data_IF_482388352161
#
_entry.id   IF_482388352161
#
_cell.length_a   1.000
_cell.length_b   1.000
_cell.length_c   1.000
_cell.angle_alpha   90.00
_cell.angle_beta   90.00
_cell.angle_gamma   90.00
#
_symmetry.space_group_name_H-M   'P 1'
#
loop_
_entity.id
_entity.type
_entity.pdbx_description
1 polymer ?
#
# COMPACT_ATOMS: atom_id res chain seq x y z
N UNK A 1 9.61 25.80 38.31
CA UNK A 1 9.12 24.76 38.20
C UNK A 1 8.77 24.14 37.03
N UNK A 2 8.39 24.94 35.94
CA UNK A 2 7.77 24.73 34.76
C UNK A 2 8.98 24.04 33.53
N UNK A 3 10.28 24.59 33.72
CA UNK A 3 11.39 24.07 32.92
C UNK A 3 11.90 22.28 32.81
N UNK A 4 11.51 21.67 34.43
CA UNK A 4 12.01 20.47 34.45
C UNK A 4 10.98 19.21 33.84
N UNK A 5 9.82 19.89 34.38
CA UNK A 5 8.43 18.75 33.64
C UNK A 5 8.26 18.93 32.18
N UNK A 6 9.05 20.05 31.01
CA UNK A 6 9.00 20.58 29.75
C UNK A 6 10.30 19.26 29.42
N UNK A 7 11.23 18.76 30.02
CA UNK A 7 12.53 18.00 29.84
C UNK A 7 11.99 16.14 30.08
N UNK A 8 11.32 16.01 30.80
CA UNK A 8 10.88 15.12 31.25
C UNK A 8 9.80 14.46 30.44
N UNK A 9 8.90 14.99 29.66
CA UNK A 9 8.36 14.94 28.94
C UNK A 9 8.79 14.71 27.04
N UNK A 10 9.91 15.31 26.65
CA UNK A 10 10.57 15.28 25.59
C UNK A 10 11.18 13.77 25.71
N UNK A 11 12.21 13.84 26.83
CA UNK A 11 12.72 12.29 27.05
C UNK A 11 11.38 10.71 27.38
N UNK A 12 11.03 11.01 27.66
CA UNK A 12 9.55 9.82 27.67
C UNK A 12 9.32 9.72 26.23
N UNK A 13 9.22 10.94 25.14
CA UNK A 13 8.24 10.55 24.19
C UNK A 13 9.50 9.67 23.47
N UNK A 14 10.71 10.43 23.19
CA UNK A 14 11.71 9.38 22.67
C UNK A 14 12.10 8.61 22.93
N UNK A 15 11.84 8.15 24.21
CA UNK A 15 12.87 6.76 24.57
C UNK A 15 11.33 5.82 23.97
N UNK A 16 10.25 6.21 23.80
CA UNK A 16 8.57 5.41 23.62
C UNK A 16 9.12 5.32 21.95
N UNK A 17 9.42 6.20 21.47
CA UNK A 17 9.52 6.19 19.81
C UNK A 17 10.48 5.11 19.46
N UNK A 18 11.91 5.75 20.09
CA UNK A 18 13.14 4.60 20.08
C UNK A 18 12.60 2.65 20.23
N UNK A 19 12.26 2.57 21.25
CA UNK A 19 11.12 1.54 22.09
C UNK A 19 10.32 0.85 20.63
N UNK A 20 9.46 1.61 20.28
CA UNK A 20 8.62 1.13 19.11
C UNK A 20 9.34 0.84 17.37
N UNK A 21 10.50 1.91 17.59
CA UNK A 21 11.09 1.43 16.23
C UNK A 21 11.43 0.13 16.27
N UNK A 22 12.62 0.24 17.31
CA UNK A 22 13.29 -1.17 17.56
C UNK A 22 12.46 -2.16 17.58
N UNK A 23 11.19 -2.32 18.79
CA UNK A 23 10.19 -3.34 18.25
C UNK A 23 9.77 -3.56 16.74
N UNK A 24 9.29 -3.04 15.96
CA UNK A 24 9.15 -2.71 14.52
C UNK A 24 10.14 -3.33 13.80
N UNK A 25 11.38 -2.89 14.07
CA UNK A 25 12.70 -3.85 13.16
C UNK A 25 12.73 -4.98 13.41
N UNK A 26 12.64 -5.49 14.78
CA UNK A 26 12.89 -6.63 14.93
C UNK A 26 11.83 -7.67 14.98
N UNK A 27 10.31 -7.47 14.74
CA UNK A 27 9.54 -7.80 14.12
C UNK A 27 9.60 -8.22 12.43
N UNK A 28 10.05 -6.57 11.82
CA UNK A 28 10.10 -7.49 10.33
C UNK A 28 11.57 -7.90 9.77
N UNK A 29 12.71 -7.93 10.79
CA UNK A 29 13.22 -8.86 10.39
C UNK A 29 13.07 -10.53 11.16
N UNK A 30 12.36 -10.87 12.14
CA UNK A 30 11.92 -12.03 12.52
C UNK A 30 10.66 -12.11 11.00
N UNK A 31 9.79 -11.53 10.77
CA UNK A 31 9.23 -11.97 9.38
C UNK A 31 9.78 -12.46 8.22
N UNK A 32 10.32 -11.15 7.51
CA UNK A 32 11.92 -11.62 7.08
C UNK A 32 12.74 -13.55 6.91
N UNK A 33 13.19 -13.91 8.47
CA UNK A 33 13.58 -14.88 8.80
C UNK A 33 12.42 -16.34 8.47
N UNK A 34 11.03 -15.68 9.01
CA UNK A 34 10.01 -16.97 9.02
C UNK A 34 9.35 -17.02 7.29
N UNK A 35 9.49 -15.89 6.44
CA UNK A 35 9.63 -15.98 5.23
C UNK A 35 10.55 -16.75 4.54
N UNK A 36 11.20 -16.72 5.00
CA UNK A 36 12.78 -17.62 4.75
C UNK A 36 12.68 -19.01 5.12
N UNK A 37 12.48 -19.29 5.95
CA UNK A 37 12.01 -20.37 6.90
C UNK A 37 11.19 -21.77 5.86
N UNK A 38 11.64 -23.34 6.23
CA UNK A 38 11.09 -24.23 5.45
C UNK A 38 9.07 -24.62 6.50
N UNK A 39 8.93 -23.85 7.59
CA UNK A 39 7.85 -24.07 7.98
C UNK A 39 6.66 -22.87 7.33
N UNK A 40 5.84 -23.48 7.03
CA UNK A 40 4.45 -22.77 6.69
C UNK A 40 4.05 -21.73 7.44
N UNK A 41 3.78 -22.09 8.99
CA UNK A 41 3.44 -21.29 9.96
C UNK A 41 4.23 -20.42 10.25
N UNK A 42 5.64 -20.28 10.03
CA UNK A 42 5.98 -19.10 10.82
C UNK A 42 5.92 -17.48 10.66
N UNK A 43 5.26 -17.19 9.50
CA UNK A 43 4.79 -16.07 9.03
C UNK A 43 3.65 -15.70 10.00
N UNK A 44 3.10 -17.02 9.79
CA UNK A 44 1.81 -16.44 11.28
C UNK A 44 2.07 -16.40 12.54
N UNK A 45 2.83 -17.42 12.96
CA UNK A 45 3.83 -17.01 14.02
C UNK A 45 4.05 -15.49 14.50
N UNK A 46 4.58 -14.86 13.65
CA UNK A 46 5.30 -13.74 13.95
C UNK A 46 4.51 -12.69 14.14
N UNK A 47 3.10 -12.94 13.23
CA UNK A 47 1.58 -11.80 13.15
C UNK A 47 1.29 -12.15 14.91
N UNK A 48 1.19 -13.21 15.22
CA UNK A 48 0.59 -13.35 16.54
C UNK A 48 1.28 -12.77 17.63
N UNK A 49 2.93 -13.28 17.36
CA UNK A 49 3.88 -12.64 18.09
C UNK A 49 3.48 -11.35 18.50
N UNK A 50 3.61 -10.37 17.40
CA UNK A 50 3.36 -8.91 16.67
C UNK A 50 2.12 -8.39 17.69
N UNK A 51 1.13 -9.52 17.39
CA UNK A 51 -0.33 -8.85 18.37
C UNK A 51 -0.63 -8.72 19.48
N UNK A 52 0.48 -9.90 20.00
CA UNK A 52 0.79 -9.91 21.79
C UNK A 52 1.91 -8.93 22.19
N UNK A 53 2.18 -8.03 20.93
CA UNK A 53 3.58 -6.82 21.53
C UNK A 53 2.29 -5.44 21.28
N UNK A 54 0.87 -5.87 20.88
CA UNK A 54 0.49 -4.68 20.93
C UNK A 54 0.37 -3.90 19.20
N UNK A 55 0.76 -4.50 18.71
CA UNK A 55 1.14 -4.36 17.53
C UNK A 55 0.03 -4.11 16.40
N UNK A 56 -0.41 -2.81 15.81
CA UNK A 56 -2.19 -2.86 15.26
C UNK A 56 -1.73 -4.00 13.62
N UNK A 57 -2.59 -4.12 13.50
CA UNK A 57 -2.48 -5.47 12.30
C UNK A 57 -2.45 -4.37 10.86
N UNK A 58 -3.15 -2.98 10.73
CA UNK A 58 -2.98 -2.60 9.67
C UNK A 58 -1.28 -2.22 9.48
N UNK A 59 -0.90 -1.55 10.85
CA UNK A 59 0.40 -1.17 10.09
C UNK A 59 1.62 -2.39 10.31
N UNK A 60 0.93 -3.70 10.86
CA UNK A 60 2.02 -4.51 10.59
C UNK A 60 1.92 -5.26 9.23
N UNK A 61 1.07 -4.95 8.45
CA UNK A 61 0.18 -5.19 6.77
C UNK A 61 0.83 -4.19 6.21
N UNK A 62 1.15 -2.89 6.53
CA UNK A 62 1.68 -1.70 5.81
C UNK A 62 2.96 -1.24 5.53
N UNK A 63 3.61 -1.41 7.00
CA UNK A 63 4.92 -0.94 7.05
C UNK A 63 5.59 -2.17 7.38
N UNK A 64 5.45 -3.49 7.95
CA UNK A 64 6.45 -4.83 8.22
C UNK A 64 5.99 -5.62 7.14
N UNK A 65 5.41 -6.00 6.43
CA UNK A 65 4.99 -6.50 5.07
C UNK A 65 6.34 -6.35 3.94
N UNK A 66 6.17 -4.99 3.50
CA UNK A 66 6.53 -4.18 2.62
C UNK A 66 7.62 -4.35 2.88
N UNK A 67 8.65 -3.48 4.19
CA UNK A 67 9.85 -3.69 4.19
C UNK A 67 10.80 -5.31 4.40
N UNK A 68 10.09 -6.12 4.72
CA UNK A 68 10.36 -7.19 4.75
C UNK A 68 10.85 -8.05 3.59
N UNK A 69 10.12 -7.65 2.47
CA UNK A 69 9.99 -7.46 0.86
C UNK A 69 10.83 -6.73 0.77
N UNK A 70 11.12 -5.89 1.07
CA UNK A 70 12.50 -4.85 0.42
C UNK A 70 13.48 -5.38 0.81
N UNK A 71 13.64 -5.95 2.08
CA UNK A 71 14.95 -6.69 2.65
C UNK A 71 15.20 -7.59 1.53
N UNK A 72 14.25 -8.81 1.29
CA UNK A 72 14.60 -9.83 0.44
C UNK A 72 14.71 -9.46 -1.10
N UNK A 73 14.57 -8.41 -1.19
CA UNK A 73 14.79 -8.12 -2.42
C UNK A 73 16.15 -7.47 -2.68
N UNK A 74 16.57 -6.70 -1.56
CA UNK A 74 17.99 -6.00 -1.31
C UNK A 74 18.94 -7.29 -1.34
N UNK A 75 18.65 -8.35 -0.28
CA UNK A 75 19.61 -9.48 -0.37
C UNK A 75 19.88 -10.43 -1.72
N UNK A 76 18.69 -10.44 -2.72
CA UNK A 76 18.66 -10.71 -3.96
C UNK A 76 19.29 -10.19 -5.00
N UNK A 77 19.62 -8.59 -4.54
CA UNK A 77 20.43 -7.64 -5.51
C UNK A 77 21.73 -7.89 -5.17
N UNK A 78 22.26 -8.24 -3.51
CA UNK A 78 23.59 -8.43 -3.14
C UNK A 78 23.66 -10.31 -3.40
N UNK A 79 23.13 -10.64 -4.56
CA UNK A 79 23.14 -11.79 -4.38
C UNK A 79 23.40 -13.19 -3.21
N UNK A 80 22.78 -12.43 -2.59
CA UNK A 80 22.66 -13.46 -0.86
C UNK A 80 21.39 -14.04 -0.98
N UNK A 81 20.88 -14.05 -1.76
CA UNK A 81 19.41 -15.09 -2.08
C UNK A 81 19.39 -15.30 -3.37
N UNK A 82 18.91 -16.61 -3.52
CA UNK A 82 18.33 -17.13 -5.23
C UNK A 82 17.33 -16.48 -5.38
N UNK A 83 17.01 -16.63 -6.89
CA UNK A 83 15.53 -16.21 -7.52
C UNK A 83 14.51 -17.17 -6.72
N UNK A 84 14.46 -18.40 -6.36
CA UNK A 84 13.94 -19.17 -5.88
C UNK A 84 13.33 -18.68 -4.23
N UNK A 85 14.16 -18.48 -4.10
CA UNK A 85 14.30 -18.34 -2.34
C UNK A 85 13.12 -16.84 -1.87
N UNK A 86 13.73 -15.77 -2.78
CA UNK A 86 12.88 -14.73 -2.81
C UNK A 86 11.76 -14.71 -3.30
N UNK A 87 11.38 -15.71 -4.69
CA UNK A 87 10.12 -15.36 -5.04
C UNK A 87 9.40 -16.66 -4.07
N UNK A 88 9.63 -17.18 -3.38
CA UNK A 88 8.90 -18.30 -2.17
C UNK A 88 8.83 -17.65 -1.02
N UNK A 89 9.67 -16.92 -0.83
CA UNK A 89 9.33 -15.55 0.73
C UNK A 89 8.32 -14.62 0.17
N UNK A 90 8.09 -14.28 -0.88
CA UNK A 90 7.38 -12.56 -1.48
C UNK A 90 6.07 -13.53 -1.80
N UNK A 91 6.16 -15.02 -1.80
CA UNK A 91 4.35 -15.70 -2.49
C UNK A 91 4.09 -15.92 -0.91
N UNK A 92 4.85 -15.99 0.12
CA UNK A 92 4.45 -16.25 1.65
C UNK A 92 4.28 -14.97 2.52
N UNK A 93 4.90 -14.12 1.89
CA UNK A 93 4.06 -12.47 2.31
C UNK A 93 2.67 -12.39 2.13
N UNK A 94 3.12 -12.60 0.67
CA UNK A 94 1.66 -12.23 -0.05
C UNK A 94 0.04 -13.33 0.80
N UNK A 95 0.76 -14.96 0.73
CA UNK A 95 -0.07 -15.13 1.85
C UNK A 95 -0.76 -15.21 2.81
N UNK A 96 0.19 -14.47 3.49
CA UNK A 96 0.17 -13.90 5.19
C UNK A 96 -0.89 -12.29 5.11
N UNK A 97 -0.70 -11.33 3.67
CA UNK A 97 -1.63 -10.40 3.80
C UNK A 97 -3.06 -10.89 3.40
N UNK A 98 -3.30 -12.05 2.43
CA UNK A 98 -4.30 -12.19 2.19
C UNK A 98 -5.13 -13.08 3.21
N UNK A 99 -3.99 -13.70 4.33
CA UNK A 99 -5.05 -14.12 5.50
C UNK A 99 -5.13 -13.80 6.57
N UNK A 100 -4.66 -12.54 6.76
CA UNK A 100 -5.02 -10.90 7.52
C UNK A 100 -6.33 -10.59 6.92
N UNK A 101 -6.37 -10.38 5.12
CA UNK A 101 -7.77 -10.03 4.69
C UNK A 101 -8.61 -10.42 4.91
N UNK A 102 -8.63 -11.80 4.82
CA UNK A 102 -10.09 -12.88 5.06
C UNK A 102 -10.60 -12.06 6.44
N UNK A 103 -9.72 -12.28 7.88
CA UNK A 103 -10.52 -11.78 9.18
C UNK A 103 -10.94 -10.20 8.83
N UNK A 104 -10.10 -9.17 8.20
CA UNK A 104 -10.80 -7.87 7.84
C UNK A 104 -12.32 -7.48 6.90
N UNK A 105 -12.46 -8.83 6.49
CA UNK A 105 -13.82 -8.63 5.68
C UNK A 105 -14.90 -9.23 6.39
N UNK A 106 -14.90 -10.63 7.39
CA UNK A 106 -15.75 -10.52 8.34
C UNK A 106 -15.91 -9.97 8.97
N UNK A 107 -15.18 -8.78 9.21
CA UNK A 107 -15.34 -7.75 10.49
C UNK A 107 -15.90 -6.33 9.76
N UNK A 108 -15.69 -5.99 8.45
CA UNK A 108 -16.02 -4.75 7.87
C UNK A 108 -16.07 -5.29 6.51
N UNK A 109 -17.28 -5.98 6.16
CA UNK A 109 -17.74 -6.15 5.15
C UNK A 109 -18.20 -4.68 4.44
N UNK A 110 -17.83 -4.11 3.62
CA UNK A 110 -17.86 -2.55 3.06
C UNK A 110 -19.76 -2.42 2.44
N UNK A 111 -19.95 -1.57 2.90
CA UNK A 111 -21.58 -1.01 3.03
C UNK A 111 -21.50 -1.30 1.18
N UNK A 112 -23.00 -1.39 0.94
CA UNK A 112 -23.58 -1.58 0.00
C UNK A 112 -23.63 -1.13 -1.36
N UNK A 113 -22.94 0.45 -0.43
CA UNK A 113 -22.89 1.97 -1.27
C UNK A 113 -21.64 2.57 -0.97
N UNK A 114 -20.86 1.77 -0.57
CA UNK A 114 -19.13 1.85 -0.92
C UNK A 114 -18.59 2.70 -2.21
N UNK A 115 -17.88 3.40 -1.98
CA UNK A 115 -17.12 4.16 -3.54
C UNK A 115 -15.93 3.00 -4.14
N UNK A 116 -16.48 2.48 -4.53
CA UNK A 116 -15.64 1.69 -5.38
C UNK A 116 -13.82 2.29 -6.08
N UNK A 117 -12.57 1.45 -5.77
CA UNK A 117 -12.19 1.98 -6.45
C UNK A 117 -11.33 0.90 -7.48
N UNK A 118 -11.16 0.89 -8.64
CA UNK A 118 -9.70 -0.13 -9.74
C UNK A 118 -8.49 0.23 -9.15
N UNK A 119 -7.81 -1.12 -9.00
CA UNK A 119 -6.37 -0.67 -9.12
C UNK A 119 -6.08 -1.67 -9.73
N UNK A 120 -5.07 -1.21 -10.72
CA UNK A 120 -4.72 -2.08 -12.08
C UNK A 120 -3.04 -1.78 -12.04
N UNK A 121 -2.67 -3.08 -12.48
CA UNK A 121 -1.04 -3.65 -12.69
C UNK A 121 -0.77 -4.02 -14.15
N UNK A 122 -0.31 -2.95 -14.87
CA UNK A 122 -0.22 -3.08 -16.66
C UNK A 122 0.54 -3.98 -16.91
N UNK A 123 0.27 -4.97 -17.99
CA UNK A 123 0.77 -5.83 -18.51
C UNK A 123 2.32 -5.17 -19.22
N UNK A 124 3.61 -5.80 -19.32
CA UNK A 124 3.86 -7.26 -19.05
C UNK A 124 4.55 -7.91 -17.56
N UNK A 125 4.21 -6.58 -16.53
CA UNK A 125 4.57 -6.55 -15.49
C UNK A 125 4.08 -7.16 -14.66
N UNK A 126 4.67 -7.76 -13.52
CA UNK A 126 4.22 -8.84 -12.79
C UNK A 126 4.19 -8.41 -10.83
N UNK A 127 4.50 -7.52 -10.93
CA UNK A 127 4.52 -6.82 -9.28
C UNK A 127 3.23 -6.86 -8.74
N UNK A 128 3.17 -7.68 -7.79
CA UNK A 128 1.74 -8.14 -7.07
C UNK A 128 1.81 -7.87 -5.58
N UNK A 129 3.01 -7.75 -4.49
CA UNK A 129 2.69 -7.47 -3.67
C UNK A 129 2.42 -6.09 -3.19
N UNK A 130 2.98 -4.83 -3.82
CA UNK A 130 2.47 -3.41 -3.31
C UNK A 130 1.16 -3.20 -3.91
N UNK A 131 0.85 -3.60 -5.21
CA UNK A 131 -0.73 -3.98 -5.05
C UNK A 131 -2.20 -4.15 -4.37
N UNK A 132 -1.25 -5.40 -3.37
CA UNK A 132 -2.22 -6.01 -3.00
C UNK A 132 -1.78 -5.60 -1.33
N UNK A 133 -1.14 -4.71 -0.76
CA UNK A 133 -0.97 -4.08 0.28
C UNK A 133 -1.97 -2.94 0.04
N UNK A 134 -2.05 -2.19 -0.92
CA UNK A 134 -2.79 -0.97 -1.32
C UNK A 134 -4.28 -1.52 -1.59
N UNK A 135 -4.65 -2.69 -2.19
CA UNK A 135 -6.15 -3.51 -2.16
C UNK A 135 -6.35 -3.65 -0.26
N UNK A 136 -5.42 -3.89 0.16
CA UNK A 136 -5.68 -4.56 1.86
C UNK A 136 -6.08 -2.99 2.45
N UNK A 137 -5.26 -1.52 2.08
CA UNK A 137 -5.06 -0.75 2.76
C UNK A 137 -6.85 0.04 2.49
N UNK A 138 -7.16 0.23 0.95
CA UNK A 138 -8.41 0.49 1.01
C UNK A 138 -9.63 0.14 1.38
N UNK A 139 -9.73 -1.55 1.48
CA UNK A 139 -10.99 -2.70 2.09
C UNK A 139 -10.44 -1.76 3.35
N UNK A 140 -9.57 -1.65 4.20
CA UNK A 140 -9.55 -1.27 5.71
C UNK A 140 -10.22 0.23 5.99
N UNK A 141 -10.39 0.48 4.42
CA UNK A 141 -10.59 2.38 4.78
C UNK A 141 -12.47 2.21 4.02
N UNK A 142 -13.23 0.84 3.96
CA UNK A 142 -14.20 0.61 3.92
C UNK A 142 -14.28 0.92 2.54
N UNK A 143 -14.23 0.72 1.81
CA UNK A 143 -13.83 0.86 0.28
C UNK A 143 -13.93 -0.76 -0.71
N UNK A 144 -14.91 -0.35 -1.30
CA UNK A 144 -14.83 -1.29 -2.44
C UNK A 144 -13.72 -0.91 -3.71
N UNK A 145 -13.03 -2.49 -3.77
CA UNK A 145 -11.80 -2.96 -4.47
C UNK A 145 -11.73 -3.69 -5.93
N UNK A 146 -11.94 -3.59 -7.08
CA UNK A 146 -11.76 -3.84 -7.88
C UNK A 146 -9.87 -4.15 -8.12
N UNK A 147 -9.16 -5.36 -8.46
CA UNK A 147 -8.05 -5.72 -8.95
C UNK A 147 -7.97 -6.29 -10.04
N UNK A 148 -7.04 -5.62 -10.60
CA UNK A 148 -6.58 -6.27 -12.12
C UNK A 148 -4.94 -6.46 -12.31
N UNK A 149 -4.93 -7.63 -12.62
CA UNK A 149 -3.32 -8.11 -12.51
C UNK A 149 -3.03 -8.09 -13.46
N UNK A 150 -1.79 -7.66 -14.58
CA UNK A 150 -1.44 -7.68 -15.47
C UNK A 150 -2.50 -7.37 -16.69
N UNK A 151 -2.79 -6.50 -16.01
CA UNK A 151 -4.11 -6.11 -17.37
C UNK A 151 -4.20 -5.54 -18.54
N UNK A 152 -4.73 -5.88 -18.92
CA UNK A 152 -5.03 -4.98 -20.40
C UNK A 152 -5.47 -4.16 -21.09
N UNK A 153 -5.59 -2.82 -22.37
CA UNK A 153 -6.78 -2.39 -22.44
C UNK A 153 -8.41 -2.54 -22.21
N UNK A 154 -7.99 -3.84 -22.72
CA UNK A 154 -9.48 -4.49 -23.48
C UNK A 154 -10.15 -4.81 -21.74
N UNK A 155 -9.70 -5.53 -21.03
CA UNK A 155 -9.48 -6.03 -19.30
C UNK A 155 -10.08 -4.87 -18.70
N UNK A 156 -9.52 -3.65 -18.52
CA UNK A 156 -9.90 -2.32 -17.92
C UNK A 156 -11.15 -1.82 -18.97
N UNK A 157 -11.33 -1.77 -19.84
CA UNK A 157 -12.60 -1.51 -20.40
C UNK A 157 -14.25 -2.51 -20.27
N UNK A 158 -13.67 -3.82 -20.05
CA UNK A 158 -14.56 -4.83 -19.78
C UNK A 158 -14.85 -4.31 -17.92
N UNK A 159 -13.94 -4.45 -17.02
CA UNK A 159 -14.10 -3.60 -16.33
C UNK A 159 -15.18 -2.56 -15.65
N UNK A 160 -14.78 -1.33 -16.46
CA UNK A 160 -15.79 0.03 -16.59
C UNK A 160 -16.74 -0.03 -16.97
N UNK A 161 -17.12 -1.00 -17.57
CA UNK A 161 -18.37 -1.44 -18.67
C UNK A 161 -19.56 -1.77 -17.31
N UNK A 162 -18.77 -2.39 -16.23
CA UNK A 162 -20.00 -3.41 -15.60
C UNK A 162 -19.98 -2.80 -14.57
N UNK A 163 -19.15 -2.12 -13.89
CA UNK A 163 -19.18 -1.41 -12.61
C UNK A 163 -18.35 0.40 -12.91
N UNK A 164 -18.47 1.39 -13.02
CA UNK A 164 -17.89 2.58 -13.11
C UNK A 164 -17.39 2.85 -11.51
N UNK A 165 -15.97 3.11 -11.52
CA UNK A 165 -15.62 3.32 -10.26
C UNK A 165 -15.64 4.81 -10.23
N UNK A 166 -15.36 5.48 -8.59
CA UNK A 166 -15.19 6.94 -8.49
C UNK A 166 -13.66 7.33 -8.75
N UNK A 167 -12.56 5.90 -8.64
CA UNK A 167 -11.32 6.44 -9.09
C UNK A 167 -10.47 5.03 -9.70
N UNK A 168 -9.64 4.96 -10.74
CA UNK A 168 -8.83 4.26 -11.26
C UNK A 168 -7.29 4.52 -10.65
N UNK A 169 -6.47 3.28 -9.89
CA UNK A 169 -5.46 3.57 -9.23
C UNK A 169 -4.53 2.12 -10.14
N UNK A 170 -3.34 2.99 -11.05
CA UNK A 170 -2.41 2.29 -11.80
C UNK A 170 -1.08 2.46 -10.97
N UNK A 171 -0.84 0.68 -10.43
CA UNK A 171 0.54 0.77 -9.84
C UNK A 171 1.52 0.73 -11.01
N UNK A 172 2.68 1.08 -10.91
CA UNK A 172 3.94 1.33 -11.60
C UNK A 172 5.16 1.23 -10.69
N UNK A 173 6.19 -0.11 -11.21
CA UNK A 173 7.18 -0.51 -10.09
C UNK A 173 8.24 0.34 -10.47
N UNK A 174 8.44 0.90 -11.22
CA UNK A 174 10.11 2.03 -12.03
C UNK A 174 9.44 2.60 -13.19
N UNK A 175 10.17 3.59 -12.70
CA UNK A 175 10.39 5.12 -13.98
C UNK A 175 10.28 4.25 -15.31
N UNK A 176 11.37 3.35 -16.10
CA UNK A 176 11.49 2.87 -17.32
C UNK A 176 9.80 2.30 -17.34
N UNK A 177 9.03 1.67 -16.81
CA UNK A 177 7.58 1.12 -17.05
C UNK A 177 6.28 2.02 -16.81
N UNK A 178 6.49 3.30 -16.69
CA UNK A 178 5.57 4.59 -16.39
C UNK A 178 4.84 4.57 -17.95
N UNK A 179 5.55 4.65 -19.24
CA UNK A 179 4.89 4.43 -20.26
C UNK A 179 3.97 3.71 -20.65
N UNK A 180 4.14 2.43 -19.71
CA UNK A 180 3.00 1.22 -20.23
C UNK A 180 1.72 1.51 -19.60
N UNK A 181 1.65 2.88 -18.53
CA UNK A 181 0.33 3.10 -17.93
C UNK A 181 -0.43 3.77 -18.80
N UNK A 182 0.12 4.74 -19.84
CA UNK A 182 -0.54 5.46 -21.11
C UNK A 182 -1.55 4.71 -21.76
N UNK A 183 -1.66 3.70 -22.39
CA UNK A 183 -2.35 2.93 -23.27
C UNK A 183 -3.89 2.69 -21.86
N UNK A 184 -3.67 2.36 -20.64
CA UNK A 184 -4.57 2.25 -19.65
C UNK A 184 -5.26 3.44 -19.23
N UNK A 185 -4.89 4.59 -18.98
CA UNK A 185 -5.14 5.87 -18.74
C UNK A 185 -5.98 6.11 -20.23
N UNK A 186 -5.63 6.15 -21.14
CA UNK A 186 -6.35 6.25 -22.84
C UNK A 186 -8.09 5.70 -22.87
N UNK A 187 -7.60 4.70 -22.08
CA UNK A 187 -8.65 3.50 -21.85
C UNK A 187 -9.67 3.82 -21.40
N UNK A 188 -9.27 4.30 -19.93
CA UNK A 188 -10.49 5.03 -19.25
C UNK A 188 -10.72 6.32 -19.08
N UNK A 189 -10.39 7.14 -20.01
CA UNK A 189 -10.80 8.34 -20.48
C UNK A 189 -12.07 8.00 -21.77
N UNK A 190 -12.01 7.22 -22.15
CA UNK A 190 -12.57 6.71 -23.87
C UNK A 190 -13.47 6.33 -23.05
N UNK A 191 -13.78 5.13 -22.26
CA UNK A 191 -14.44 4.59 -21.30
C UNK A 191 -15.55 4.82 -20.43
N UNK A 192 -15.07 5.91 -19.39
CA UNK A 192 -15.51 6.95 -18.44
C UNK A 192 -14.74 7.77 -18.46
N UNK A 193 -15.31 8.75 -19.19
CA UNK A 193 -15.02 10.16 -18.86
C UNK A 193 -14.78 11.14 -17.63
N UNK A 194 -14.07 11.77 -17.17
CA UNK A 194 -14.50 12.25 -15.74
C UNK A 194 -13.76 11.65 -14.68
N UNK A 195 -13.39 10.07 -14.75
CA UNK A 195 -13.08 9.26 -13.58
C UNK A 195 -11.85 9.87 -13.11
N UNK A 196 -11.12 10.05 -12.00
CA UNK A 196 -10.02 10.58 -11.33
C UNK A 196 -8.75 9.53 -11.74
N UNK A 197 -7.93 9.21 -12.63
CA UNK A 197 -6.79 8.13 -12.66
C UNK A 197 -5.37 8.71 -11.77
N UNK A 198 -4.71 7.80 -10.81
CA UNK A 198 -3.84 7.83 -10.34
C UNK A 198 -2.70 7.08 -10.50
N UNK A 199 -1.70 7.69 -10.66
CA UNK A 199 -0.32 6.52 -11.38
C UNK A 199 0.54 6.66 -9.50
N UNK A 200 0.34 5.43 -9.25
CA UNK A 200 1.26 4.97 -7.99
C UNK A 200 2.45 3.93 -8.33
N UNK A 201 2.78 3.92 -6.57
CA UNK A 201 4.23 3.10 -6.98
C UNK A 201 5.39 3.99 -6.68
N UNK A 202 6.67 3.11 -6.78
CA UNK A 202 7.88 3.60 -6.42
C UNK A 202 8.02 4.36 -7.88
N UNK A 203 8.17 4.45 -8.78
CA UNK A 203 7.62 5.55 -9.95
C UNK A 203 7.80 6.57 -9.50
N UNK A 204 6.46 6.79 -8.70
CA UNK A 204 6.36 8.70 -9.05
C UNK A 204 7.45 9.05 -7.88
N UNK A 205 7.89 8.62 -6.54
CA UNK A 205 8.31 9.16 -5.80
C UNK A 205 9.78 9.63 -6.74
N UNK A 206 10.39 9.11 -7.92
CA UNK A 206 11.58 9.18 -8.62
C UNK A 206 11.49 10.34 -9.84
N UNK A 207 10.06 10.31 -9.72
CA UNK A 207 9.56 10.89 -11.68
C UNK A 207 8.75 11.97 -11.17
N UNK A 208 9.06 13.23 -10.99
CA UNK A 208 8.32 14.24 -11.08
C UNK A 208 6.98 14.69 -12.56
N UNK A 209 7.36 13.39 -13.58
CA UNK A 209 7.35 14.23 -14.79
C UNK A 209 5.66 12.83 -15.09
N UNK A 210 5.47 11.66 -14.15
CA UNK A 210 4.61 10.70 -14.23
C UNK A 210 3.38 10.99 -14.53
N UNK A 211 2.56 12.73 -14.52
CA UNK A 211 1.45 12.79 -14.91
C UNK A 211 1.85 13.20 -16.52
N UNK A 212 2.22 13.81 -16.97
CA UNK A 212 2.74 14.36 -18.17
C UNK A 212 3.01 12.86 -18.99
N UNK A 213 4.02 12.01 -19.00
CA UNK A 213 3.98 10.74 -19.28
C UNK A 213 3.07 10.20 -19.84
N UNK A 214 2.32 9.58 -18.67
CA UNK A 214 1.02 8.94 -18.47
C UNK A 214 0.07 9.66 -18.99
N UNK A 215 -0.69 11.03 -19.14
CA UNK A 215 -1.40 11.58 -18.87
C UNK A 215 -3.02 11.44 -18.01
N UNK A 216 -1.81 10.56 -16.89
CA UNK A 216 -3.25 10.82 -15.88
C UNK A 216 -3.00 11.74 -15.20
N UNK A 217 -4.30 11.89 -13.82
CA UNK A 217 -4.76 13.45 -13.33
C UNK A 217 -3.52 13.42 -12.25
N UNK A 218 -3.31 12.30 -11.44
CA UNK A 218 -2.32 12.27 -9.95
C UNK A 218 -1.34 11.13 -10.44
N UNK A 219 -0.17 11.45 -9.17
CA UNK A 219 1.02 10.42 -9.24
C UNK A 219 1.56 10.91 -7.74
N UNK A 220 0.72 9.62 -7.27
CA UNK A 220 1.51 9.86 -5.95
C UNK A 220 1.68 8.23 -5.41
N UNK A 221 2.55 7.93 -4.13
CA UNK A 221 2.54 6.83 -3.89
C UNK A 221 2.46 6.51 -2.51
N UNK A 222 1.63 7.51 -1.94
CA UNK A 222 0.40 7.78 -0.77
C UNK A 222 -0.89 7.42 -0.79
N UNK A 223 -1.39 6.51 -0.94
CA UNK A 223 -2.71 5.75 -0.63
C UNK A 223 -4.17 6.74 0.27
N UNK A 224 -3.46 7.43 0.99
CA UNK A 224 -4.34 8.25 2.11
C UNK A 224 -4.71 9.79 0.93
N UNK A 225 -3.30 10.00 0.44
CA UNK A 225 -3.35 11.48 -0.74
C UNK A 225 -3.78 10.80 -1.84
N UNK A 226 -3.83 10.12 -2.40
CA UNK A 226 -4.82 9.73 -3.61
C UNK A 226 -6.19 9.47 -3.69
N UNK A 227 -6.64 9.34 -1.75
CA UNK A 227 -8.11 9.04 -2.01
C UNK A 227 -8.75 10.32 -1.95
N UNK A 228 -7.68 11.45 -1.17
CA UNK A 228 -8.33 12.97 -1.08
C UNK A 228 -8.36 13.57 -2.59
N UNK A 229 -7.14 13.40 -3.53
CA UNK A 229 -7.22 14.41 -4.57
C UNK A 229 -8.02 13.50 -5.73
N UNK A 230 -9.02 12.12 -5.23
CA UNK A 230 -9.96 11.81 -5.72
C UNK A 230 -11.43 11.85 -5.75
N UNK A 231 -11.40 12.64 -4.54
CA UNK A 231 -12.55 12.99 -3.55
C UNK A 231 -13.05 12.00 -3.14
N UNK A 232 -12.50 11.23 -2.56
CA UNK A 232 -13.10 9.81 -2.40
C UNK A 232 -12.92 9.76 -0.72
N UNK A 233 -12.45 10.71 -0.17
CA UNK A 233 -11.90 10.67 1.29
C UNK A 233 -11.96 12.00 1.77
N UNK A 234 -12.52 12.82 2.77
CA UNK A 234 -12.62 14.05 3.68
C UNK A 234 -11.14 14.26 4.36
N UNK A 235 -10.02 14.99 3.98
CA UNK A 235 -8.98 15.61 4.75
C UNK A 235 -9.54 15.47 6.08
N UNK A 236 -8.92 14.54 6.82
CA UNK A 236 -9.27 14.34 8.58
C UNK A 236 -9.37 16.07 8.53
N UNK A 237 -10.33 16.65 9.39
CA UNK A 237 -11.01 18.11 9.89
C UNK A 237 -9.60 17.77 11.54
N UNK A 238 -8.70 18.06 11.28
CA UNK A 238 -7.85 18.48 12.23
C UNK A 238 -7.98 20.60 12.49
N UNK A 239 -8.05 20.35 13.77
CA UNK A 239 -8.34 21.45 14.36
C UNK A 239 -7.66 22.89 13.65
N UNK A 240 -7.93 23.56 12.48
CA UNK A 240 -8.14 24.89 12.57
C UNK A 240 -7.74 25.81 14.00
N UNK A 241 -7.33 25.71 15.12
CA UNK A 241 -6.87 27.19 15.64
C UNK A 241 -6.49 28.44 14.79
N UNK A 242 -7.39 29.26 14.01
CA UNK A 242 -7.53 30.67 14.05
C UNK A 242 -6.63 30.73 14.95
N UNK A 243 -5.41 31.19 14.54
CA UNK A 243 -4.76 32.64 15.38
C UNK A 243 -4.69 33.72 14.66
N UNK A 244 -6.16 34.42 14.31
CA UNK A 244 -5.81 35.57 13.73
C UNK A 244 -5.89 36.60 15.19
N UNK A 245 -5.58 37.72 14.84
CA UNK A 245 -5.02 38.92 15.96
C UNK A 245 -3.79 38.75 16.72
N UNK A 246 -2.37 39.32 16.46
CA UNK A 246 -2.72 40.99 15.92
C UNK A 246 -1.63 41.30 15.54
#
# INVERSE_FOLDING_TARGET
MSRQLSHDLSHDVISRTRGLTRSVDDITLALRSAALSCDLHACVDVLARARLAELNDGFFADVCIPQAARLLGEDWVSDALSFAEVSIATARLQGLLRHMGADWQSDQAAPADAPTVLVVVPEPVQHTLGPSVLVSQLRRRGLSVGLLLRATRSDVGAFLRRTPPGAVFVSVSCVKRLVLARPLVTQVRQSAPGIPVVIGGPATVTCGDACAITGADYATSDASEALVLCGLMDLPRGTMRAETMI
#
